data_IF_714471774618
#
_entry.id   IF_714471774618
#
_cell.length_a   1.000
_cell.length_b   1.000
_cell.length_c   1.000
_cell.angle_alpha   90.00
_cell.angle_beta   90.00
_cell.angle_gamma   90.00
#
_symmetry.space_group_name_H-M   'P 1'
#
loop_
_entity.id
_entity.type
_entity.pdbx_description
1 polymer ?
#
# COMPACT_ATOMS: atom_id res chain seq x y z
N UNK A 1 -16.01 -4.48 -13.37
CA UNK A 1 -16.21 -4.04 -11.71
C UNK A 1 -14.41 -4.38 -11.01
N UNK A 2 -14.86 -4.01 -10.00
CA UNK A 2 -13.34 -4.19 -9.02
C UNK A 2 -13.99 -4.38 -7.93
N UNK A 3 -12.74 -4.69 -6.91
CA UNK A 3 -12.53 -5.26 -5.38
C UNK A 3 -11.83 -4.35 -4.52
N UNK A 4 -12.39 -3.92 -3.76
CA UNK A 4 -11.30 -3.07 -3.30
C UNK A 4 -11.07 -3.27 -1.76
N UNK A 5 -9.90 -3.54 -1.43
CA UNK A 5 -9.56 -4.05 0.28
C UNK A 5 -8.71 -3.08 1.09
N UNK A 6 -9.53 -2.98 2.53
CA UNK A 6 -8.26 -1.91 3.52
C UNK A 6 -7.66 -3.16 4.28
N UNK A 7 -6.51 -2.80 4.45
CA UNK A 7 -5.57 -3.31 5.36
C UNK A 7 -5.65 -2.31 6.68
N UNK A 8 -5.44 -2.87 8.25
CA UNK A 8 -5.05 -2.15 9.23
C UNK A 8 -4.02 -2.43 9.93
N UNK A 9 -2.98 -1.97 10.38
CA UNK A 9 -1.83 -2.41 10.82
C UNK A 9 -2.28 -1.91 12.25
N UNK A 10 -0.56 -2.69 13.05
CA UNK A 10 -1.13 -2.51 14.10
C UNK A 10 -0.97 -1.18 14.80
N UNK A 11 -0.27 -0.51 14.21
CA UNK A 11 -0.36 1.29 14.51
C UNK A 11 -1.46 1.49 14.73
N UNK A 12 -2.49 1.58 13.76
CA UNK A 12 -3.74 1.90 13.63
C UNK A 12 -3.85 2.50 12.18
N UNK A 13 -2.73 2.38 11.22
CA UNK A 13 -2.52 2.67 9.93
C UNK A 13 -3.75 2.03 9.04
N UNK A 14 -4.27 2.61 8.61
CA UNK A 14 -5.00 2.38 7.45
C UNK A 14 -5.17 2.65 6.03
N UNK A 15 -5.23 1.46 5.15
CA UNK A 15 -4.62 1.61 3.79
C UNK A 15 -5.30 0.89 3.17
N UNK A 16 -5.33 1.20 1.61
CA UNK A 16 -6.58 0.12 1.09
C UNK A 16 -5.58 -0.38 -0.43
N UNK A 17 -6.14 -1.33 -0.87
CA UNK A 17 -5.42 -1.56 -2.55
C UNK A 17 -6.81 -1.86 -3.23
N UNK A 18 -6.97 -2.00 -4.51
CA UNK A 18 -8.43 -2.37 -5.66
C UNK A 18 -7.42 -3.39 -6.37
N UNK A 19 -8.45 -4.30 -6.77
CA UNK A 19 -7.90 -5.53 -7.94
C UNK A 19 -9.44 -5.32 -8.90
N UNK A 20 -9.25 -4.47 -10.10
CA UNK A 20 -9.73 -4.67 -11.03
C UNK A 20 -9.94 -6.17 -12.09
N UNK A 21 -11.02 -5.93 -12.06
CA UNK A 21 -11.57 -7.30 -12.96
C UNK A 21 -10.00 -7.59 -14.43
N UNK A 22 -10.32 -8.82 -14.90
CA UNK A 22 -9.30 -9.12 -16.03
C UNK A 22 -9.88 -8.18 -17.12
N UNK A 23 -8.63 -7.34 -17.66
CA UNK A 23 -8.59 -6.26 -18.77
C UNK A 23 -8.98 -7.43 -20.22
N UNK A 24 -8.60 -6.30 -21.46
CA UNK A 24 -8.66 -6.83 -22.64
C UNK A 24 -7.23 -7.69 -22.88
N UNK A 25 -6.47 -7.45 -22.12
CA UNK A 25 -4.88 -8.24 -22.74
C UNK A 25 -5.06 -9.24 -21.47
N UNK A 26 -6.17 -9.46 -20.72
CA UNK A 26 -6.56 -11.12 -20.28
C UNK A 26 -5.67 -11.17 -18.51
N UNK A 27 -5.15 -9.77 -18.18
CA UNK A 27 -4.53 -9.65 -17.08
C UNK A 27 -5.20 -8.97 -15.90
N UNK A 28 -4.91 -8.95 -15.05
CA UNK A 28 -5.81 -8.20 -13.66
C UNK A 28 -4.97 -6.94 -12.78
N UNK A 29 -5.58 -5.83 -13.10
CA UNK A 29 -4.88 -5.08 -12.69
C UNK A 29 -5.47 -4.67 -11.36
N UNK A 30 -4.19 -4.27 -10.66
CA UNK A 30 -4.40 -3.24 -8.91
C UNK A 30 -3.51 -2.51 -9.19
N UNK A 31 -4.38 -1.66 -7.73
CA UNK A 31 -3.56 -0.22 -7.13
C UNK A 31 -3.75 0.11 -6.09
N UNK A 32 -2.85 0.51 -5.49
CA UNK A 32 -2.71 1.17 -4.05
C UNK A 32 -3.28 2.35 -3.68
N UNK A 33 -3.95 2.89 -2.69
CA UNK A 33 -4.09 4.72 -2.29
C UNK A 33 -3.01 5.40 -1.82
N UNK A 34 -1.77 4.89 -2.31
CA UNK A 34 -0.89 4.90 -1.91
C UNK A 34 0.02 5.47 -3.34
N UNK A 35 -0.68 5.24 -4.39
CA UNK A 35 -0.06 5.29 -5.53
C UNK A 35 0.53 4.35 -6.39
N UNK A 36 0.85 2.86 -5.79
CA UNK A 36 1.61 2.06 -6.58
C UNK A 36 0.60 1.22 -7.35
N UNK A 37 0.88 0.67 -8.23
CA UNK A 37 -0.01 -0.41 -9.67
C UNK A 37 0.49 -1.02 -10.35
N UNK A 38 0.04 -2.13 -10.80
CA UNK A 38 0.82 -3.21 -11.74
C UNK A 38 -0.37 -4.26 -12.00
N UNK A 39 0.15 -5.07 -12.69
CA UNK A 39 -0.80 -6.07 -13.52
C UNK A 39 -0.37 -7.70 -12.83
N UNK A 40 -1.26 -8.75 -13.07
CA UNK A 40 -1.00 -9.76 -13.02
C UNK A 40 -1.83 -10.45 -13.79
N UNK A 41 -1.26 -11.87 -14.22
CA UNK A 41 -2.17 -12.78 -14.72
C UNK A 41 -3.33 -13.89 -13.92
N UNK A 42 -3.39 -13.81 -13.01
CA UNK A 42 -4.38 -14.20 -12.23
C UNK A 42 -5.15 -13.04 -10.82
N UNK A 43 -5.83 -13.48 -10.86
CA UNK A 43 -6.77 -12.70 -9.41
C UNK A 43 -6.20 -12.95 -8.08
N UNK A 44 -5.69 -13.90 -7.66
CA UNK A 44 -5.17 -14.07 -6.48
C UNK A 44 -3.28 -13.27 -6.35
N UNK A 45 -2.68 -13.47 -7.53
CA UNK A 45 -1.48 -12.75 -7.97
C UNK A 45 -2.00 -11.18 -7.83
N UNK A 46 -2.58 -10.74 -8.43
CA UNK A 46 -2.87 -9.46 -8.31
C UNK A 46 -3.21 -9.06 -6.87
N UNK A 47 -4.01 -9.62 -6.26
CA UNK A 47 -4.24 -9.64 -4.91
C UNK A 47 -3.39 -10.00 -3.81
N UNK A 48 -2.24 -10.43 -4.40
CA UNK A 48 -1.21 -10.35 -3.24
C UNK A 48 0.32 -10.16 -3.49
N UNK A 49 0.21 -9.61 -5.10
CA UNK A 49 1.19 -8.50 -5.07
C UNK A 49 1.01 -7.03 -4.66
N UNK A 50 -0.61 -6.68 -4.79
CA UNK A 50 -0.88 -5.43 -4.04
C UNK A 50 -0.89 -5.64 -2.75
N UNK A 51 -1.29 -6.81 -2.12
CA UNK A 51 -1.51 -6.65 -0.72
C UNK A 51 0.45 -6.21 -0.09
N UNK A 52 1.14 -7.19 -0.88
CA UNK A 52 3.06 -7.19 -0.43
C UNK A 52 3.55 -5.52 -0.74
N UNK A 53 3.09 -4.97 -1.85
CA UNK A 53 3.45 -3.78 -1.72
C UNK A 53 2.83 -2.84 -1.16
N UNK A 54 1.70 -2.72 -0.99
CA UNK A 54 0.82 -2.05 0.38
C UNK A 54 1.19 -1.90 1.73
N UNK A 55 1.59 -3.16 1.99
CA UNK A 55 2.56 -3.53 3.39
C UNK A 55 3.78 -2.65 3.34
N UNK A 56 4.79 -3.36 2.13
CA UNK A 56 5.59 -2.59 2.04
C UNK A 56 6.00 -1.00 1.92
N UNK A 57 4.73 0.05 1.57
CA UNK A 57 4.64 1.28 1.53
C UNK A 57 4.49 1.77 2.84
N UNK A 58 3.54 1.47 3.90
CA UNK A 58 2.73 1.21 4.96
C UNK A 58 4.34 1.21 5.96
N UNK A 59 4.96 0.13 5.81
CA UNK A 59 6.49 0.11 6.26
C UNK A 59 7.43 1.21 6.33
N UNK A 60 7.56 1.56 5.36
CA UNK A 60 8.33 3.05 4.67
C UNK A 60 7.26 4.01 5.08
N UNK A 61 6.26 4.12 5.08
CA UNK A 61 6.14 5.63 5.66
C UNK A 61 6.00 5.85 7.17
N UNK A 62 5.74 4.62 7.70
CA UNK A 62 5.77 4.44 9.29
C UNK A 62 7.17 5.05 9.69
N UNK A 63 8.53 4.16 9.00
CA UNK A 63 9.99 4.57 8.94
C UNK A 63 9.95 6.16 9.21
N UNK A 64 9.37 6.72 8.48
CA UNK A 64 9.32 8.14 7.53
C UNK A 64 9.15 9.02 8.95
N UNK A 65 8.01 9.05 9.69
CA UNK A 65 7.06 9.44 10.23
C UNK A 65 8.01 9.35 11.73
N UNK A 66 8.29 7.98 11.93
CA UNK A 66 9.69 8.11 13.55
C UNK A 66 10.68 9.09 13.13
N UNK A 67 11.66 8.96 11.97
CA UNK A 67 12.13 9.90 11.37
C UNK A 67 12.06 11.24 11.83
N UNK A 68 11.20 11.61 11.55
CA UNK A 68 10.34 12.97 11.61
C UNK A 68 10.03 13.23 12.87
N UNK A 69 9.76 12.43 13.42
CA UNK A 69 9.59 12.93 14.90
C UNK A 69 10.36 13.06 15.45
N UNK A 70 11.44 12.06 15.43
CA UNK A 70 12.81 11.88 16.22
C UNK A 70 13.71 13.80 15.77
N UNK A 71 13.37 14.23 14.39
CA UNK A 71 14.08 15.18 14.01
C UNK A 71 13.38 16.23 14.76
N UNK A 72 12.53 16.50 14.83
CA UNK A 72 11.36 17.36 16.04
C UNK A 72 11.78 17.69 17.38
N UNK A 73 12.39 16.05 17.56
CA UNK A 73 12.73 16.14 19.55
C UNK A 73 14.04 16.80 19.19
N UNK A 74 15.31 16.70 18.40
CA UNK A 74 16.25 17.06 18.56
C UNK A 74 16.35 18.63 18.07
N UNK A 75 15.55 19.35 17.50
CA UNK A 75 15.52 21.05 17.21
C UNK A 75 15.11 21.51 18.50
N UNK A 76 14.44 20.84 19.19
CA UNK A 76 13.73 21.69 20.36
C UNK A 76 15.13 21.97 22.00
N UNK A 77 15.86 21.25 21.85
CA UNK A 77 17.54 21.27 22.81
C UNK A 77 18.00 22.67 22.07
N UNK A 78 18.54 23.71 22.01
CA UNK A 78 19.18 24.87 21.98
C UNK A 78 18.94 26.28 22.90
#
# INVERSE_FOLDING_TARGET
MSQSFTFIDVGGNQAQYTVSEKDYHNDFRWSTDHGDHGVASSFEEAQSRARTVLKDSMTANRRSEEATRLASYSVRWR
#
